data_IF_521763593895
#
_entry.id   IF_521763593895
#
_cell.length_a   1.000
_cell.length_b   1.000
_cell.length_c   1.000
_cell.angle_alpha   90.00
_cell.angle_beta   90.00
_cell.angle_gamma   90.00
#
_symmetry.space_group_name_H-M   'P 1'
#
loop_
_entity.id
_entity.type
_entity.pdbx_description
1 polymer ?
#
# COMPACT_ATOMS: atom_id res chain seq x y z
N UNK A 1 21.49 -10.65 -8.06
CA UNK A 1 20.04 -10.10 -8.37
C UNK A 1 19.32 -10.51 -9.08
N UNK A 2 18.89 -10.88 -10.03
CA UNK A 2 18.04 -11.60 -10.86
C UNK A 2 17.39 -12.54 -10.39
N UNK A 3 17.91 -13.77 -9.53
CA UNK A 3 17.77 -14.42 -8.77
C UNK A 3 17.02 -14.51 -7.65
N UNK A 4 17.25 -13.14 -7.10
CA UNK A 4 16.55 -12.83 -6.08
C UNK A 4 15.01 -12.57 -6.33
N UNK A 5 15.14 -11.61 -7.21
CA UNK A 5 13.83 -10.79 -7.93
C UNK A 5 12.94 -12.23 -8.33
N UNK A 6 13.70 -13.21 -8.80
CA UNK A 6 12.45 -14.43 -9.55
C UNK A 6 12.00 -14.50 -8.08
N UNK A 7 12.36 -15.51 -6.88
CA UNK A 7 12.28 -15.76 -5.85
C UNK A 7 11.29 -14.69 -4.96
N UNK A 8 11.20 -13.34 -4.94
CA UNK A 8 10.38 -12.41 -4.63
C UNK A 8 9.20 -12.39 -5.53
N UNK A 9 9.19 -12.63 -6.60
CA UNK A 9 7.77 -12.81 -7.22
C UNK A 9 7.05 -14.18 -7.31
N UNK A 10 8.12 -15.04 -7.08
CA UNK A 10 7.60 -16.01 -6.25
C UNK A 10 6.46 -16.44 -5.47
N UNK A 11 7.20 -15.88 -4.07
CA UNK A 11 6.54 -15.50 -3.06
C UNK A 11 5.31 -14.59 -3.08
N UNK A 12 5.16 -13.59 -4.39
CA UNK A 12 4.15 -12.53 -4.46
C UNK A 12 3.12 -13.38 -5.02
N UNK A 13 3.30 -13.98 -6.03
CA UNK A 13 2.45 -15.35 -6.60
C UNK A 13 1.62 -16.30 -5.86
N UNK A 14 2.40 -16.61 -4.62
CA UNK A 14 2.01 -17.84 -4.02
C UNK A 14 1.18 -17.10 -2.93
N UNK A 15 1.27 -15.67 -2.46
CA UNK A 15 0.43 -15.27 -1.80
C UNK A 15 -1.32 -14.41 -2.14
N UNK A 16 -0.89 -13.93 -3.17
CA UNK A 16 -2.12 -13.16 -4.05
C UNK A 16 -2.41 -14.48 -5.12
N UNK A 17 -3.52 -14.76 -4.98
CA UNK A 17 -4.25 -16.39 -5.81
C UNK A 17 -5.51 -15.54 -7.09
N UNK A 18 -4.95 -14.07 -7.51
CA UNK A 18 -5.52 -13.75 -8.35
C UNK A 18 -4.85 -12.90 -9.40
N UNK A 19 -4.59 -12.88 -10.62
CA UNK A 19 -3.71 -12.05 -11.04
C UNK A 19 -4.58 -10.78 -11.50
N UNK A 20 -3.60 -9.63 -11.71
CA UNK A 20 -4.45 -8.31 -12.31
C UNK A 20 -4.97 -8.43 -13.99
N UNK A 21 -6.02 -8.02 -14.38
CA UNK A 21 -6.51 -8.34 -15.07
C UNK A 21 -6.15 -7.59 -15.94
N UNK A 22 -5.84 -8.10 -17.52
CA UNK A 22 -5.21 -7.24 -18.91
C UNK A 22 -6.07 -5.89 -18.78
N UNK A 23 -7.34 -6.24 -18.56
CA UNK A 23 -7.72 -4.73 -19.04
C UNK A 23 -7.53 -3.88 -18.13
N UNK A 24 -7.27 -4.06 -16.79
CA UNK A 24 -6.83 -2.59 -15.42
C UNK A 24 -5.51 -2.35 -16.37
N UNK A 25 -4.46 -3.36 -16.90
CA UNK A 25 -3.96 -2.38 -17.41
C UNK A 25 -3.30 -1.69 -18.30
N UNK A 26 -4.52 -2.54 -19.43
CA UNK A 26 -4.57 -1.30 -20.71
C UNK A 26 -5.42 0.08 -20.07
N UNK A 27 -6.22 0.05 -18.87
CA UNK A 27 -6.57 1.43 -18.88
C UNK A 27 -5.95 2.20 -18.06
N UNK A 28 -5.19 1.41 -17.25
CA UNK A 28 -4.14 2.29 -16.34
C UNK A 28 -2.94 3.23 -17.42
N UNK A 29 -2.62 2.31 -18.06
CA UNK A 29 -1.44 2.64 -19.47
C UNK A 29 -2.17 3.88 -20.27
N UNK A 30 -3.51 4.25 -20.24
CA UNK A 30 -4.02 4.80 -21.28
C UNK A 30 -4.71 5.99 -20.15
N UNK A 31 -4.16 6.19 -18.42
CA UNK A 31 -4.62 7.05 -17.77
C UNK A 31 -3.45 7.42 -16.63
N UNK A 32 -2.30 8.01 -17.34
CA UNK A 32 -1.13 7.49 -16.52
C UNK A 32 -1.52 8.85 -15.36
N UNK A 33 -1.73 9.84 -15.78
CA UNK A 33 -1.39 11.46 -15.02
C UNK A 33 -2.63 10.68 -13.46
N UNK A 34 -3.75 9.93 -13.84
CA UNK A 34 -4.64 9.30 -12.98
C UNK A 34 -4.00 8.12 -11.83
N UNK A 35 -3.17 7.66 -12.99
CA UNK A 35 -2.87 6.16 -11.91
C UNK A 35 -1.17 6.93 -10.96
N UNK A 36 -0.95 8.20 -11.34
CA UNK A 36 0.19 8.62 -10.70
C UNK A 36 -0.42 9.39 -9.26
N UNK A 37 -1.63 10.36 -9.53
CA UNK A 37 -1.95 10.74 -8.63
C UNK A 37 -3.03 9.53 -7.76
N UNK A 38 -3.49 8.40 -7.92
CA UNK A 38 -3.71 7.41 -7.02
C UNK A 38 -2.69 6.85 -6.17
N UNK A 39 -1.71 6.47 -6.95
CA UNK A 39 -0.36 5.79 -6.67
C UNK A 39 -0.16 7.02 -5.48
N UNK A 40 0.15 8.39 -5.77
CA UNK A 40 0.76 9.06 -4.96
C UNK A 40 -0.49 9.20 -3.09
N UNK A 41 -1.30 8.99 -3.76
CA UNK A 41 -2.06 9.00 -2.61
C UNK A 41 -2.16 7.72 -2.22
N UNK A 42 -2.05 6.37 -2.06
CA UNK A 42 -1.78 5.61 -1.78
C UNK A 42 -0.25 5.04 -0.71
N UNK A 43 0.76 5.84 -1.48
CA UNK A 43 2.39 5.89 -0.99
C UNK A 43 1.80 6.43 0.76
N UNK A 44 1.41 7.63 0.36
CA UNK A 44 0.95 8.28 1.91
C UNK A 44 0.26 8.20 2.69
N UNK A 45 -0.87 6.91 2.09
CA UNK A 45 -1.87 5.95 2.93
C UNK A 45 -0.69 5.14 3.86
N UNK A 46 -0.59 4.60 2.89
CA UNK A 46 0.67 3.24 3.58
C UNK A 46 1.69 3.30 4.44
N UNK A 47 2.12 5.04 4.27
CA UNK A 47 2.91 5.49 5.52
C UNK A 47 2.28 5.77 6.68
N UNK A 48 0.75 6.52 6.31
CA UNK A 48 0.43 6.77 7.72
C UNK A 48 -0.13 5.68 8.63
N UNK A 49 -0.72 4.01 7.57
CA UNK A 49 -0.78 3.07 8.36
C UNK A 49 -0.35 2.71 9.17
N UNK A 50 1.23 2.36 8.57
CA UNK A 50 2.35 1.90 9.61
C UNK A 50 2.57 3.14 10.47
N UNK A 51 2.37 4.49 10.50
CA UNK A 51 2.86 5.27 11.33
C UNK A 51 1.42 4.74 12.90
N UNK A 52 -0.08 4.49 12.30
CA UNK A 52 -1.30 4.17 13.07
C UNK A 52 -0.77 3.30 14.22
N UNK A 53 -0.22 1.80 13.40
CA UNK A 53 0.09 1.04 14.02
C UNK A 53 1.24 1.33 15.23
N UNK A 54 2.50 2.22 15.13
CA UNK A 54 3.34 2.64 15.49
C UNK A 54 2.55 2.79 17.23
N UNK A 55 1.41 4.12 16.71
CA UNK A 55 1.13 4.58 17.85
C UNK A 55 -0.04 3.72 18.70
N UNK A 56 -0.70 3.12 17.91
CA UNK A 56 -1.76 1.98 18.68
C UNK A 56 -0.96 0.77 19.33
N UNK A 57 -0.18 0.73 19.25
CA UNK A 57 0.80 -0.81 19.52
C UNK A 57 1.95 -0.75 19.97
N UNK A 58 2.29 0.71 20.55
CA UNK A 58 3.43 0.77 21.56
C UNK A 58 3.90 -0.09 21.97
N UNK A 59 3.48 -1.47 22.75
CA UNK A 59 4.34 -2.40 23.41
C UNK A 59 4.93 -3.36 22.86
N UNK A 60 4.55 -3.21 21.38
CA UNK A 60 4.62 -4.67 19.97
C UNK A 60 6.12 -3.96 19.50
N UNK A 61 7.18 -3.80 20.31
CA UNK A 61 8.56 -3.58 20.24
C UNK A 61 9.16 -4.26 18.81
N UNK A 62 8.51 -5.09 18.34
CA UNK A 62 8.67 -6.29 16.97
C UNK A 62 8.04 -5.50 16.03
N UNK A 63 6.49 -4.73 16.37
CA UNK A 63 5.96 -4.40 15.17
C UNK A 63 6.31 -3.11 15.05
N UNK A 64 6.92 -2.56 15.50
CA UNK A 64 7.40 -0.49 16.00
C UNK A 64 8.44 -1.08 15.14
N UNK A 65 9.67 -1.65 15.42
CA UNK A 65 10.63 -2.02 14.46
C UNK A 65 10.60 -2.35 12.97
N UNK A 66 9.34 -3.42 12.26
CA UNK A 66 9.17 -3.34 10.96
C UNK A 66 8.69 -1.80 10.49
N UNK A 67 7.62 -1.31 11.05
CA UNK A 67 6.69 -0.56 10.44
C UNK A 67 7.23 1.19 10.85
N UNK A 68 8.10 1.37 11.92
CA UNK A 68 9.21 2.74 11.26
C UNK A 68 9.92 2.98 10.27
N UNK A 69 10.26 1.58 9.53
CA UNK A 69 11.33 1.83 8.31
C UNK A 69 10.42 1.74 7.45
N UNK A 70 9.28 1.20 7.36
CA UNK A 70 8.15 0.84 6.40
C UNK A 70 7.39 2.27 6.37
N UNK A 71 7.52 3.10 7.20
CA UNK A 71 6.76 4.17 7.24
C UNK A 71 7.77 5.43 6.14
N UNK A 72 9.05 5.17 7.02
CA UNK A 72 10.02 6.24 5.79
C UNK A 72 9.95 5.97 4.67
N UNK A 73 10.27 4.52 4.39
CA UNK A 73 10.02 3.92 3.18
C UNK A 73 8.88 4.96 2.21
N UNK A 74 7.58 4.43 2.27
CA UNK A 74 6.61 4.79 1.56
C UNK A 74 6.39 6.34 1.78
N UNK A 75 6.86 7.20 2.78
CA UNK A 75 7.21 8.59 2.59
C UNK A 75 8.14 8.85 1.67
N UNK A 76 9.18 8.11 1.53
CA UNK A 76 10.31 8.58 0.06
C UNK A 76 9.90 7.85 -1.11
N UNK A 77 8.88 6.77 -1.21
CA UNK A 77 7.71 6.61 -2.36
C UNK A 77 6.81 7.75 -2.94
N UNK A 78 6.03 8.58 -1.96
CA UNK A 78 5.12 9.41 -2.26
C UNK A 78 6.18 10.63 -2.61
N UNK A 79 7.28 10.87 -2.12
CA UNK A 79 8.61 11.79 -2.73
C UNK A 79 8.65 11.86 -4.52
N UNK A 80 9.09 11.22 -4.28
CA UNK A 80 9.46 10.16 -5.68
C UNK A 80 8.23 10.28 -6.79
N UNK A 81 7.05 9.81 -6.13
CA UNK A 81 5.82 9.82 -7.13
C UNK A 81 5.20 11.51 -7.69
N UNK A 82 5.27 12.58 -6.29
CA UNK A 82 5.37 13.85 -6.27
C UNK A 82 6.26 14.40 -7.34
N UNK A 83 7.35 13.86 -7.56
CA UNK A 83 8.85 14.54 -8.37
C UNK A 83 8.43 14.06 -9.57
N UNK A 84 7.84 13.01 -9.78
CA UNK A 84 7.56 12.70 -11.50
C UNK A 84 6.19 13.30 -11.78
N UNK A 85 5.26 13.15 -11.31
CA UNK A 85 3.92 14.29 -11.58
C UNK A 85 4.06 15.62 -11.83
N UNK A 86 5.65 16.34 -10.96
CA UNK A 86 5.61 17.60 -10.82
C UNK A 86 6.41 18.05 -12.65
N UNK A 87 7.76 16.53 -13.29
CA UNK A 87 8.30 16.83 -14.49
C UNK A 87 6.89 16.59 -15.47
N UNK A 88 5.74 15.61 -15.14
CA UNK A 88 4.94 15.75 -16.47
C UNK A 88 3.80 16.54 -16.29
N UNK A 89 3.93 17.43 -15.36
CA UNK A 89 2.84 18.59 -15.54
C UNK A 89 1.43 18.07 -14.40
N UNK A 90 1.69 17.06 -13.52
CA UNK A 90 0.32 16.90 -13.26
C UNK A 90 0.31 17.24 -11.14
N UNK A 91 -0.86 17.78 -11.39
CA UNK A 91 -1.18 18.52 -9.82
C UNK A 91 -1.54 17.52 -8.97
N UNK A 92 -0.83 17.24 -7.85
CA UNK A 92 -1.05 16.70 -6.69
C UNK A 92 -2.33 17.05 -6.30
N UNK A 93 -3.85 16.32 -6.33
CA UNK A 93 -5.15 17.17 -5.82
C UNK A 93 -5.98 16.18 -5.22
N UNK A 94 -7.05 16.30 -4.13
CA UNK A 94 -7.50 15.40 -4.07
C UNK A 94 -8.17 14.62 -5.03
N UNK A 95 -8.25 13.29 -4.28
CA UNK A 95 -9.12 11.99 -5.44
C UNK A 95 -10.25 10.66 -4.52
N UNK A 96 -11.27 11.31 -5.05
CA UNK A 96 -12.05 9.75 -4.90
C UNK A 96 -11.55 8.53 -4.33
N UNK A 97 -11.23 7.79 -3.19
CA UNK A 97 -10.82 6.67 -3.04
C UNK A 97 -11.50 5.37 -3.60
N UNK A 98 -10.87 4.62 -3.95
CA UNK A 98 -11.52 3.39 -4.61
C UNK A 98 -12.62 2.67 -3.15
N UNK A 99 -13.11 1.84 -3.87
CA UNK A 99 -13.92 1.36 -2.70
C UNK A 99 -13.23 -0.45 -1.93
N UNK A 100 -12.25 -0.52 -2.76
CA UNK A 100 -11.46 -1.75 -3.21
C UNK A 100 -11.33 -1.73 -1.64
N UNK A 101 -9.90 -1.18 -1.00
CA UNK A 101 -9.11 -0.98 0.63
C UNK A 101 -10.90 -1.06 1.42
N UNK A 102 -11.53 -0.23 1.71
CA UNK A 102 -12.68 -0.08 2.36
C UNK A 102 -13.42 -1.37 1.93
N UNK A 103 -14.06 -2.40 1.15
CA UNK A 103 -14.25 -3.13 1.03
C UNK A 103 -13.72 -4.45 1.70
N UNK A 104 -12.29 -4.18 1.38
CA UNK A 104 -11.11 -5.49 2.27
C UNK A 104 -11.78 -5.22 3.60
N UNK A 105 -11.29 -4.24 4.31
CA UNK A 105 -11.60 -3.51 5.67
C UNK A 105 -12.84 -4.24 6.68
N UNK A 106 -13.83 -4.01 5.56
CA UNK A 106 -15.06 -4.80 5.92
C UNK A 106 -14.97 -5.88 6.56
N UNK A 107 -13.68 -7.25 6.07
CA UNK A 107 -13.71 -8.54 6.72
C UNK A 107 -12.48 -8.03 8.12
N UNK A 108 -12.51 -7.15 8.20
CA UNK A 108 -11.67 -6.94 10.08
C UNK A 108 -12.29 -7.53 11.23
N UNK A 109 -12.01 -8.53 11.79
CA UNK A 109 -12.78 -8.41 13.23
C UNK A 109 -13.34 -7.27 14.01
N UNK A 110 -14.17 -7.04 14.47
CA UNK A 110 -15.12 -6.04 15.21
C UNK A 110 -14.30 -5.83 16.75
N UNK A 111 -13.76 -7.23 17.24
CA UNK A 111 -13.25 -7.38 18.66
C UNK A 111 -11.69 -6.73 18.53
N UNK A 112 -11.88 -6.16 19.37
CA UNK A 112 -10.05 -5.46 19.74
C UNK A 112 -9.21 -6.94 20.15
N UNK A 113 -8.24 -6.90 20.05
CA UNK A 113 -7.04 -7.92 20.23
C UNK A 113 -6.50 -7.96 19.14
N UNK A 114 -5.43 -9.18 19.41
CA UNK A 114 -4.31 -10.17 18.42
C UNK A 114 -5.10 -10.61 17.19
N UNK A 115 -6.43 -11.08 17.10
CA UNK A 115 -7.04 -11.15 15.68
C UNK A 115 -7.10 -9.60 14.88
N UNK A 116 -7.69 -8.59 15.22
CA UNK A 116 -7.97 -7.84 14.67
C UNK A 116 -6.60 -7.33 14.35
N UNK A 117 -5.24 -7.21 15.05
CA UNK A 117 -3.97 -6.83 14.68
C UNK A 117 -3.47 -7.77 13.22
N UNK A 118 -3.64 -9.38 13.10
CA UNK A 118 -3.71 -9.86 12.20
C UNK A 118 -4.51 -9.73 11.21
N UNK A 119 -5.74 -9.17 11.01
CA UNK A 119 -6.78 -9.32 9.99
C UNK A 119 -6.16 -7.72 9.36
N UNK A 120 -5.87 -6.92 10.12
CA UNK A 120 -5.20 -5.18 9.61
C UNK A 120 -3.89 -5.85 9.31
N UNK A 121 -3.15 -6.20 9.59
CA UNK A 121 -1.91 -6.32 8.93
C UNK A 121 -1.70 -7.69 7.61
N UNK A 122 -2.97 -8.16 7.37
CA UNK A 122 -3.20 -9.55 6.19
C UNK A 122 -3.62 -8.25 5.24
N UNK A 123 -4.47 -7.24 5.66
CA UNK A 123 -5.26 -6.73 4.68
C UNK A 123 -4.29 -5.26 4.31
N UNK A 124 -3.31 -5.47 5.10
CA UNK A 124 -2.21 -3.80 5.02
C UNK A 124 -1.50 -5.00 2.97
N UNK A 125 -0.97 -6.33 3.80
CA UNK A 125 -0.27 -7.09 2.88
C UNK A 125 -0.93 -7.46 1.16
N UNK A 126 -2.45 -7.10 1.21
CA UNK A 126 -3.19 -7.60 0.42
C UNK A 126 -3.06 -6.04 -0.09
N UNK A 127 -3.05 -4.82 -0.04
CA UNK A 127 -3.83 -3.32 -0.83
C UNK A 127 -2.06 -3.08 -1.30
#
# INVERSE_FOLDING_TARGET
MLKRLDSDLQTLNDFLKTKTPEAWLNHAAANIPLLLLDHAHCERKAAGTAINFISKYPEKAELVAIMAPLAREELLHFEKVIDIMKQKGIVYSPLQPSDYASNLHKHVTNKDGIERLCDQLIIGAII
#
